data_IF_550766621671
#
_entry.id   IF_550766621671
#
_cell.length_a   1.000
_cell.length_b   1.000
_cell.length_c   1.000
_cell.angle_alpha   90.00
_cell.angle_beta   90.00
_cell.angle_gamma   90.00
#
_symmetry.space_group_name_H-M   'P 1'
#
loop_
_entity.id
_entity.type
_entity.pdbx_description
1 polymer ?
#
# COMPACT_ATOMS: atom_id res chain seq x y z
N UNK A 1 60.70 -1.53 0.44
CA UNK A 1 59.69 -0.73 0.45
C UNK A 1 58.98 -0.25 -0.58
N UNK A 2 58.03 -1.25 -0.99
CA UNK A 2 56.97 -1.26 -1.96
C UNK A 2 55.49 -1.34 -1.93
N UNK A 3 54.96 -0.04 -1.97
CA UNK A 3 53.52 0.21 -1.94
C UNK A 3 52.70 -0.21 -2.82
N UNK A 4 51.90 -1.45 -2.73
CA UNK A 4 50.79 -2.09 -3.58
C UNK A 4 49.71 -1.17 -3.20
N UNK A 5 49.36 -0.24 -4.44
CA UNK A 5 48.26 0.54 -4.40
C UNK A 5 46.56 -0.48 -4.64
N UNK A 6 45.48 -0.67 -3.80
CA UNK A 6 44.77 -1.41 -4.60
C UNK A 6 43.30 -0.70 -5.20
N UNK A 7 42.79 -0.87 -6.07
CA UNK A 7 42.06 -0.19 -6.49
C UNK A 7 40.63 -0.27 -5.88
N UNK A 8 40.08 0.89 -5.66
CA UNK A 8 38.62 0.59 -5.28
C UNK A 8 37.12 0.58 -6.16
N UNK A 9 37.32 -0.67 -5.95
CA UNK A 9 35.71 -0.45 -7.18
C UNK A 9 34.69 -0.05 -6.73
N UNK A 10 34.82 0.84 -7.16
CA UNK A 10 33.20 1.62 -7.35
C UNK A 10 32.06 0.62 -7.71
N UNK A 11 31.27 -0.16 -6.82
CA UNK A 11 30.00 -0.74 -7.80
C UNK A 11 28.73 0.43 -7.57
N UNK A 12 28.48 0.26 -8.55
CA UNK A 12 27.85 1.26 -9.13
C UNK A 12 26.30 0.62 -8.32
N UNK A 13 25.42 1.08 -8.10
CA UNK A 13 23.82 0.39 -7.04
C UNK A 13 23.39 -0.09 -8.62
N UNK A 14 22.93 -1.34 -8.53
CA UNK A 14 21.98 -2.25 -9.46
C UNK A 14 20.72 -1.62 -9.79
N UNK A 15 20.64 -0.80 -10.62
CA UNK A 15 19.19 0.12 -10.82
C UNK A 15 18.41 -1.73 -11.29
N UNK A 16 17.59 -2.20 -10.01
CA UNK A 16 16.66 -3.14 -10.98
C UNK A 16 15.30 -1.94 -11.94
N UNK A 17 15.72 -2.46 -13.11
CA UNK A 17 14.65 -2.31 -14.14
C UNK A 17 13.37 -2.69 -13.76
N UNK A 18 12.31 -2.72 -13.35
CA UNK A 18 10.90 -3.20 -13.35
C UNK A 18 10.59 -2.76 -14.61
N UNK A 19 10.22 -4.21 -15.47
CA UNK A 19 9.17 -3.72 -16.82
C UNK A 19 8.01 -4.32 -15.81
N UNK A 20 7.05 -3.90 -16.58
CA UNK A 20 5.58 -4.33 -16.35
C UNK A 20 5.16 -5.32 -16.92
N UNK A 21 4.69 -6.91 -15.81
CA UNK A 21 4.61 -7.82 -16.86
C UNK A 21 3.05 -7.71 -17.88
N UNK A 22 2.57 -6.69 -17.56
CA UNK A 22 1.03 -6.15 -18.09
C UNK A 22 1.06 -5.70 -18.97
N UNK A 23 0.89 -5.82 -20.49
CA UNK A 23 0.47 -4.83 -21.67
C UNK A 23 -0.50 -3.51 -21.18
N UNK A 24 -1.20 -3.91 -19.84
CA UNK A 24 -2.43 -2.49 -19.69
C UNK A 24 -1.98 -1.83 -18.68
N UNK A 25 -0.63 -1.83 -17.74
CA UNK A 25 -0.24 -0.95 -17.52
C UNK A 25 1.68 -0.70 -17.70
N UNK A 26 1.51 0.46 -17.54
CA UNK A 26 3.01 1.50 -17.71
C UNK A 26 3.79 0.69 -16.30
N UNK A 27 5.07 0.87 -16.05
CA UNK A 27 5.84 1.21 -14.76
C UNK A 27 5.39 2.49 -14.42
N UNK A 28 5.05 2.21 -13.02
CA UNK A 28 5.18 3.43 -12.42
C UNK A 28 6.92 4.01 -12.12
N UNK A 29 6.92 5.44 -11.83
CA UNK A 29 8.30 5.80 -12.27
C UNK A 29 8.78 6.01 -11.06
N UNK A 30 9.99 5.26 -11.11
CA UNK A 30 10.76 4.84 -9.55
C UNK A 30 11.64 6.48 -9.54
N UNK A 31 11.93 6.94 -8.65
CA UNK A 31 12.34 8.39 -8.61
C UNK A 31 13.66 8.12 -7.26
N UNK A 32 14.61 8.73 -7.05
CA UNK A 32 15.73 8.25 -5.93
C UNK A 32 15.23 9.28 -4.71
N UNK A 33 15.16 8.97 -3.82
CA UNK A 33 14.82 9.68 -2.61
C UNK A 33 16.30 9.22 -1.63
N UNK A 34 16.84 10.82 -1.43
CA UNK A 34 17.87 11.13 -1.10
C UNK A 34 17.47 11.16 0.74
N UNK A 35 18.03 10.99 1.49
CA UNK A 35 16.90 11.47 2.60
C UNK A 35 18.53 11.60 3.49
N UNK A 36 18.44 13.51 3.38
CA UNK A 36 19.28 14.17 3.77
C UNK A 36 18.77 14.98 5.23
N UNK A 37 19.58 14.24 6.26
CA UNK A 37 19.75 15.88 7.51
C UNK A 37 20.47 16.70 6.59
N UNK A 38 21.01 16.78 5.22
CA UNK A 38 20.85 17.96 4.09
C UNK A 38 19.91 18.15 2.98
N UNK A 39 19.06 18.16 3.48
CA UNK A 39 17.51 18.59 2.05
C UNK A 39 17.45 17.39 1.49
N UNK A 40 16.65 16.99 1.32
CA UNK A 40 15.17 15.92 0.51
C UNK A 40 15.72 16.65 -0.96
N UNK A 41 16.33 16.12 -2.17
CA UNK A 41 16.15 16.63 -3.15
C UNK A 41 15.45 15.46 -4.55
N UNK A 42 14.15 15.76 -4.66
CA UNK A 42 13.91 15.06 -5.85
C UNK A 42 13.45 15.61 -7.08
N UNK A 43 14.37 16.38 -7.67
CA UNK A 43 14.44 17.27 -8.61
C UNK A 43 13.16 17.13 -9.95
N UNK A 44 12.86 16.05 -9.93
CA UNK A 44 11.83 15.29 -10.89
C UNK A 44 10.68 15.11 -10.66
N UNK A 45 10.37 15.03 -9.54
CA UNK A 45 9.25 14.75 -8.14
C UNK A 45 7.73 15.78 -9.07
N UNK A 46 6.77 15.23 -9.72
CA UNK A 46 5.64 15.97 -10.15
C UNK A 46 5.29 15.52 -8.90
N UNK A 47 4.40 16.26 -7.62
CA UNK A 47 3.44 15.79 -7.05
C UNK A 47 1.69 15.83 -7.83
N UNK A 48 1.90 15.77 -8.78
CA UNK A 48 0.55 15.20 -9.91
C UNK A 48 0.46 14.07 -10.26
N UNK A 49 1.39 13.25 -10.63
CA UNK A 49 1.47 11.76 -10.91
C UNK A 49 2.08 11.09 -9.81
N UNK A 50 2.12 9.62 -9.93
CA UNK A 50 2.51 8.60 -8.53
C UNK A 50 3.76 8.25 -9.27
N UNK A 51 4.29 8.29 -7.51
CA UNK A 51 6.33 7.97 -7.96
C UNK A 51 6.43 7.10 -7.35
N UNK A 52 7.27 6.11 -7.28
CA UNK A 52 7.97 5.24 -6.36
C UNK A 52 9.14 5.49 -5.72
N UNK A 53 9.74 5.31 -4.32
CA UNK A 53 10.49 5.84 -4.00
C UNK A 53 11.28 4.59 -3.39
N UNK A 54 12.56 4.11 -4.09
CA UNK A 54 13.16 2.90 -3.70
C UNK A 54 13.64 2.73 -2.53
N UNK A 55 13.65 1.61 -1.21
CA UNK A 55 14.16 2.14 -0.06
C UNK A 55 14.37 3.12 0.94
N UNK A 56 13.52 3.96 0.45
CA UNK A 56 13.29 5.51 1.30
C UNK A 56 13.37 5.01 2.54
N UNK A 57 12.14 4.38 2.78
CA UNK A 57 11.97 4.36 3.97
C UNK A 57 12.70 2.97 4.78
N UNK A 58 13.73 2.70 4.56
CA UNK A 58 14.83 1.67 4.79
C UNK A 58 15.00 1.73 6.42
N UNK A 59 15.53 3.30 7.06
CA UNK A 59 15.50 3.52 8.58
C UNK A 59 14.13 3.58 9.43
N UNK A 60 13.28 2.83 8.69
CA UNK A 60 11.80 3.00 9.87
C UNK A 60 11.91 1.92 10.92
N UNK A 61 12.09 2.09 12.47
CA UNK A 61 12.50 1.21 13.15
C UNK A 61 11.09 0.26 13.12
N UNK A 62 10.06 0.30 13.22
CA UNK A 62 9.06 -0.73 12.68
C UNK A 62 9.56 -2.09 12.28
N UNK A 63 10.73 -1.70 10.72
CA UNK A 63 11.66 -2.35 10.10
C UNK A 63 11.59 -3.84 10.96
N UNK A 64 12.51 -3.16 11.96
CA UNK A 64 14.04 -3.74 12.41
C UNK A 64 12.77 -4.46 13.80
N UNK A 65 12.14 -3.82 14.29
CA UNK A 65 11.64 -4.26 15.50
C UNK A 65 10.50 -5.10 15.35
N UNK A 66 9.50 -5.14 14.74
CA UNK A 66 8.38 -5.72 14.14
C UNK A 66 8.59 -7.19 13.65
N UNK A 67 9.48 -7.23 12.44
CA UNK A 67 9.87 -8.16 11.56
C UNK A 67 11.46 -8.73 12.17
N UNK A 68 11.53 -10.34 11.60
CA UNK A 68 12.76 -10.64 11.88
C UNK A 68 13.46 -10.83 10.11
N UNK A 69 15.01 -10.47 10.59
CA UNK A 69 15.65 -10.59 9.15
C UNK A 69 15.33 -12.37 8.57
N UNK A 70 14.70 -12.07 7.47
CA UNK A 70 14.41 -12.82 6.44
C UNK A 70 15.84 -13.56 6.00
N UNK A 71 16.15 -14.98 6.36
CA UNK A 71 17.36 -16.08 5.67
C UNK A 71 16.75 -16.05 4.25
N UNK A 72 15.66 -15.43 3.42
CA UNK A 72 15.23 -16.45 2.47
C UNK A 72 16.11 -15.62 1.74
N UNK A 73 16.15 -15.82 0.75
CA UNK A 73 16.59 -15.10 -0.66
C UNK A 73 15.93 -13.93 -1.84
N UNK A 74 14.67 -13.99 -0.71
CA UNK A 74 13.76 -12.86 -1.25
C UNK A 74 14.11 -11.36 -0.97
N UNK A 75 15.00 -11.13 0.04
CA UNK A 75 15.54 -10.11 0.02
C UNK A 75 14.69 -8.87 0.97
N UNK A 76 13.53 -9.70 1.61
CA UNK A 76 12.93 -8.42 2.21
C UNK A 76 12.27 -9.38 3.58
N UNK A 77 12.13 -8.36 4.59
CA UNK A 77 11.43 -9.11 5.58
C UNK A 77 10.00 -10.22 5.71
N UNK A 78 9.78 -11.23 6.43
CA UNK A 78 8.21 -11.89 5.85
C UNK A 78 7.68 -12.46 7.28
N UNK A 79 8.88 -12.34 8.62
CA UNK A 79 8.48 -12.97 9.83
C UNK A 79 8.56 -12.28 10.12
N UNK A 80 7.20 -12.45 11.22
CA UNK A 80 6.72 -11.82 12.52
C UNK A 80 8.09 -11.66 13.93
N UNK A 81 8.38 -10.57 14.23
CA UNK A 81 8.94 -10.82 15.82
C UNK A 81 8.10 -11.08 16.69
N UNK A 82 7.81 -11.72 16.95
CA UNK A 82 6.55 -12.50 18.26
C UNK A 82 7.17 -12.02 20.08
N UNK A 83 8.10 -11.62 19.71
CA UNK A 83 8.85 -11.61 21.13
C UNK A 83 8.89 -9.96 21.30
N UNK A 84 8.56 -9.53 20.72
CA UNK A 84 8.48 -7.74 20.87
C UNK A 84 6.58 -7.86 20.69
N UNK A 85 6.30 -7.90 19.43
CA UNK A 85 4.48 -7.99 18.81
C UNK A 85 3.98 -8.72 19.95
N UNK A 86 4.34 -9.21 20.66
CA UNK A 86 3.25 -10.19 21.38
C UNK A 86 2.99 -9.47 22.76
N UNK A 87 4.16 -8.39 22.93
CA UNK A 87 3.41 -7.58 24.28
C UNK A 87 2.87 -6.59 24.42
N UNK A 88 1.64 -6.38 22.90
CA UNK A 88 1.04 -5.64 22.48
C UNK A 88 -0.43 -6.62 22.42
N UNK A 89 -0.18 -7.84 22.22
CA UNK A 89 -1.15 -8.50 21.68
C UNK A 89 -2.41 -8.22 22.53
N UNK A 90 -2.61 -7.95 23.39
CA UNK A 90 -3.90 -7.53 24.23
C UNK A 90 -4.62 -6.43 23.66
N UNK A 91 -4.26 -5.81 23.40
CA UNK A 91 -4.93 -4.43 22.34
C UNK A 91 -6.20 -4.97 21.20
N UNK A 92 -7.07 -4.37 21.55
CA UNK A 92 -7.97 -4.55 20.67
C UNK A 92 -7.79 -3.26 19.32
N UNK A 93 -8.10 -4.57 18.24
CA UNK A 93 -7.93 -3.49 16.76
C UNK A 93 -9.50 -4.48 15.80
N UNK A 94 -9.67 -3.71 15.27
CA UNK A 94 -10.54 -3.70 14.25
C UNK A 94 -9.80 -5.30 13.00
N UNK A 95 -10.50 -6.27 12.95
CA UNK A 95 -10.11 -7.25 11.61
C UNK A 95 -10.95 -7.27 10.77
N UNK A 96 -10.83 -7.26 9.39
CA UNK A 96 -11.48 -8.02 8.36
C UNK A 96 -11.27 -9.29 8.49
N UNK A 97 -12.32 -10.24 8.05
CA UNK A 97 -12.53 -11.02 7.95
C UNK A 97 -13.03 -11.99 6.77
N UNK A 98 -12.11 -12.26 5.65
CA UNK A 98 -12.60 -13.34 5.10
C UNK A 98 -12.76 -14.82 4.66
N UNK A 99 -13.80 -15.09 4.54
CA UNK A 99 -14.04 -16.76 4.57
C UNK A 99 -15.01 -17.38 3.32
N UNK A 100 -14.53 -18.27 2.75
CA UNK A 100 -15.41 -19.07 1.87
C UNK A 100 -16.58 -19.90 2.72
N UNK A 101 -17.50 -19.63 1.63
CA UNK A 101 -18.51 -20.31 2.04
C UNK A 101 -18.77 -21.84 2.11
N UNK A 102 -18.99 -22.32 2.94
CA UNK A 102 -19.34 -23.84 3.28
C UNK A 102 -19.89 -24.10 1.72
N UNK A 103 -19.39 -25.50 1.10
CA UNK A 103 -19.74 -26.03 0.07
C UNK A 103 -19.50 -25.22 -1.32
N UNK A 104 -19.02 -23.81 -1.57
CA UNK A 104 -19.49 -23.13 -2.80
C UNK A 104 -17.53 -22.22 -2.43
N UNK A 105 -16.50 -22.72 -2.39
CA UNK A 105 -15.34 -21.93 -2.00
C UNK A 105 -15.10 -20.58 -2.59
N UNK A 106 -16.36 -20.45 -4.19
CA UNK A 106 -15.66 -19.74 -4.92
C UNK A 106 -16.22 -18.70 -4.53
N UNK A 107 -17.77 -18.38 -3.81
CA UNK A 107 -18.09 -17.51 -2.86
C UNK A 107 -17.63 -17.04 -1.30
N UNK A 108 -17.00 -15.84 -1.16
CA UNK A 108 -16.43 -15.66 0.22
C UNK A 108 -17.66 -14.77 0.53
N UNK A 109 -17.82 -14.85 1.59
CA UNK A 109 -17.93 -14.43 3.18
C UNK A 109 -16.99 -13.26 3.60
N UNK A 110 -17.43 -12.26 4.14
CA UNK A 110 -16.71 -10.59 4.63
C UNK A 110 -17.53 -10.49 5.77
N UNK A 111 -16.61 -10.13 6.67
CA UNK A 111 -17.38 -9.47 8.10
C UNK A 111 -15.98 -8.74 8.81
N UNK A 112 -16.23 -7.91 9.84
CA UNK A 112 -15.42 -7.14 10.52
C UNK A 112 -15.76 -7.31 11.62
N UNK A 113 -14.51 -7.25 12.80
CA UNK A 113 -15.01 -8.37 14.03
C UNK A 113 -13.77 -6.90 14.73
N UNK A 114 -14.20 -6.40 16.32
CA UNK A 114 -13.23 -6.41 17.10
C UNK A 114 -12.47 -7.71 17.84
N UNK A 115 -11.26 -7.57 18.02
CA UNK A 115 -10.24 -8.62 18.30
C UNK A 115 -9.27 -8.10 18.89
N UNK A 116 -8.35 -9.19 19.86
CA UNK A 116 -7.16 -9.17 20.35
C UNK A 116 -6.46 -8.75 18.96
N UNK A 117 -5.34 -7.96 19.44
CA UNK A 117 -4.42 -7.99 18.12
C UNK A 117 -3.48 -9.50 18.39
N UNK A 118 -3.17 -10.42 19.26
CA UNK A 118 -2.52 -11.53 19.42
C UNK A 118 -3.25 -12.64 18.06
N UNK A 119 -4.48 -12.18 18.04
CA UNK A 119 -5.23 -13.33 17.04
C UNK A 119 -4.91 -13.16 15.60
N UNK A 120 -4.59 -11.82 15.11
CA UNK A 120 -3.84 -11.65 13.86
C UNK A 120 -2.53 -11.94 14.14
N UNK A 121 -1.68 -11.73 14.97
CA UNK A 121 -0.24 -12.48 15.16
C UNK A 121 0.03 -13.62 15.04
N UNK A 122 -0.90 -14.26 15.59
CA UNK A 122 -1.27 -16.02 15.67
C UNK A 122 -1.32 -16.52 14.73
N UNK A 123 -2.69 -16.18 13.61
CA UNK A 123 -2.98 -16.03 12.08
C UNK A 123 -1.82 -15.53 11.29
N UNK A 124 -1.13 -14.87 11.22
CA UNK A 124 0.10 -14.32 10.24
C UNK A 124 1.36 -15.83 10.62
N UNK A 125 1.62 -15.63 11.94
CA UNK A 125 2.41 -16.80 12.26
C UNK A 125 2.34 -18.38 12.04
N UNK A 126 0.80 -18.18 11.73
CA UNK A 126 0.38 -20.10 11.34
C UNK A 126 1.07 -20.49 10.14
N UNK A 127 2.09 -21.67 10.43
CA UNK A 127 2.26 -22.04 8.72
C UNK A 127 0.99 -22.52 8.29
N UNK A 128 1.14 -22.53 6.95
CA UNK A 128 0.40 -23.65 6.18
C UNK A 128 -0.93 -22.89 5.45
N UNK A 129 -1.72 -23.16 3.84
CA UNK A 129 -2.55 -22.02 3.74
C UNK A 129 -3.73 -22.17 4.79
N UNK A 130 -4.08 -21.53 5.08
CA UNK A 130 -5.76 -21.18 6.03
C UNK A 130 -6.83 -20.65 4.77
N UNK A 131 -8.01 -21.36 4.89
CA UNK A 131 -9.05 -20.71 4.44
C UNK A 131 -9.73 -19.37 4.93
N UNK A 132 -9.53 -19.12 6.15
CA UNK A 132 -9.72 -18.14 6.88
C UNK A 132 -8.78 -17.13 6.30
N UNK A 133 -8.91 -15.88 5.59
CA UNK A 133 -7.92 -14.39 5.88
C UNK A 133 -8.51 -14.07 7.28
N UNK A 134 -7.68 -13.53 8.53
CA UNK A 134 -7.91 -12.06 9.21
C UNK A 134 -6.64 -10.86 8.58
N UNK A 135 -7.07 -9.62 8.20
CA UNK A 135 -6.28 -8.79 7.98
C UNK A 135 -6.44 -6.98 8.27
N UNK A 136 -5.64 -6.73 9.34
CA UNK A 136 -5.99 -5.43 9.99
C UNK A 136 -5.99 -4.41 8.72
N UNK A 137 -6.79 -3.75 8.38
CA UNK A 137 -6.92 -2.89 7.28
C UNK A 137 -7.66 -1.54 8.00
N UNK A 138 -6.50 -0.16 7.32
CA UNK A 138 -6.76 0.77 7.76
C UNK A 138 -7.10 1.31 9.26
N UNK A 139 -6.72 0.32 10.27
CA UNK A 139 -6.47 0.78 11.48
C UNK A 139 -5.68 1.96 11.73
N UNK A 140 -6.21 3.41 12.52
CA UNK A 140 -5.82 4.20 12.94
C UNK A 140 -4.21 4.22 13.01
N UNK A 141 -3.35 4.98 13.70
CA UNK A 141 -2.31 4.56 14.13
C UNK A 141 -2.36 4.94 15.66
N UNK A 142 -3.35 6.25 15.88
CA UNK A 142 -3.72 6.51 16.86
C UNK A 142 -4.17 5.95 17.85
N UNK A 143 -4.76 4.74 17.54
CA UNK A 143 -5.66 3.74 18.24
C UNK A 143 -4.29 2.71 18.97
N UNK A 144 -3.35 2.54 17.61
CA UNK A 144 -2.42 1.50 17.80
C UNK A 144 -1.77 2.05 19.47
N UNK A 145 -1.18 1.01 20.63
CA UNK A 145 -0.56 1.17 21.54
C UNK A 145 1.02 1.85 21.19
N UNK A 146 0.91 2.98 22.17
CA UNK A 146 2.01 4.17 22.22
C UNK A 146 3.23 3.67 21.69
N UNK A 147 3.78 2.86 22.14
CA UNK A 147 5.27 1.91 21.59
C UNK A 147 5.00 1.45 20.34
N UNK A 148 3.96 0.85 19.58
CA UNK A 148 4.21 0.68 18.29
C UNK A 148 3.71 2.06 17.57
N UNK A 149 3.04 2.74 17.91
CA UNK A 149 3.13 3.78 17.30
C UNK A 149 4.53 4.77 16.78
N UNK A 150 5.10 4.71 18.01
CA UNK A 150 6.91 5.24 17.69
C UNK A 150 7.38 4.66 16.99
N UNK A 151 7.25 3.68 16.34
CA UNK A 151 8.07 2.84 15.57
C UNK A 151 7.70 3.23 14.14
N UNK A 152 6.58 4.04 13.65
CA UNK A 152 6.63 4.35 12.80
C UNK A 152 6.59 5.97 12.46
N UNK A 153 7.34 6.73 12.74
CA UNK A 153 7.56 7.86 12.55
C UNK A 153 6.96 8.61 11.29
N UNK A 154 6.26 9.85 11.49
CA UNK A 154 5.78 10.51 10.92
C UNK A 154 7.27 11.35 9.62
N UNK A 155 6.44 11.07 8.52
CA UNK A 155 7.75 11.29 7.16
C UNK A 155 7.76 12.65 7.24
N UNK A 156 8.24 14.02 7.61
CA UNK A 156 8.35 15.23 7.71
C UNK A 156 9.11 16.00 6.81
N UNK A 157 10.07 15.02 6.56
CA UNK A 157 10.95 15.84 5.23
C UNK A 157 10.38 15.07 3.98
N UNK A 158 9.68 14.18 3.59
CA UNK A 158 9.03 13.99 2.40
C UNK A 158 7.37 14.59 2.22
N UNK A 159 6.66 15.34 3.41
CA UNK A 159 5.89 15.96 3.67
C UNK A 159 5.96 17.46 3.01
N UNK A 160 7.13 17.76 3.50
CA UNK A 160 7.60 19.10 3.22
C UNK A 160 7.77 19.41 1.90
N UNK A 161 8.05 18.68 1.23
CA UNK A 161 8.42 18.52 -0.12
C UNK A 161 6.46 18.37 -1.11
N UNK A 162 5.90 17.82 -0.99
CA UNK A 162 4.57 17.96 -1.19
C UNK A 162 4.22 19.41 -1.10
N UNK A 163 3.52 20.47 -1.82
CA UNK A 163 3.10 21.44 -2.07
C UNK A 163 1.68 21.60 -0.83
N UNK A 164 1.56 20.17 -0.28
CA UNK A 164 0.80 20.44 0.88
C UNK A 164 1.11 21.10 1.90
N UNK A 165 0.18 20.71 2.94
CA UNK A 165 0.44 22.18 4.28
C UNK A 165 1.49 21.63 5.05
N UNK A 166 2.47 20.43 4.90
CA UNK A 166 3.29 19.79 5.31
C UNK A 166 2.98 18.84 6.98
N UNK A 167 1.18 18.36 6.97
CA UNK A 167 1.01 17.77 7.93
C UNK A 167 0.18 16.15 7.37
N UNK A 168 -0.18 16.07 8.61
CA UNK A 168 -1.32 14.66 8.23
C UNK A 168 -2.59 14.73 8.47
N UNK A 169 -3.57 14.14 7.68
CA UNK A 169 -4.96 13.85 8.19
C UNK A 169 -4.88 13.12 8.90
N UNK A 170 -4.29 11.85 8.07
CA UNK A 170 -4.88 10.24 8.96
C UNK A 170 -3.75 9.69 8.44
N UNK A 171 -3.31 8.34 9.37
CA UNK A 171 -2.01 7.87 8.84
C UNK A 171 -2.68 6.16 9.46
N UNK A 172 -2.76 5.17 9.09
CA UNK A 172 -3.47 3.97 9.02
C UNK A 172 -2.02 2.87 9.27
N UNK A 173 -2.53 1.42 9.81
CA UNK A 173 -1.79 0.33 9.63
C UNK A 173 -2.55 -0.29 8.20
N UNK A 174 -1.75 -1.63 7.69
CA UNK A 174 -2.37 -2.64 7.23
C UNK A 174 -1.40 -3.77 7.21
N UNK A 175 -2.16 -4.76 8.09
CA UNK A 175 -1.51 -5.96 8.36
C UNK A 175 -1.62 -6.81 8.35
N UNK A 176 -1.40 -8.51 7.53
CA UNK A 176 -1.65 -9.52 7.48
C UNK A 176 -0.66 -10.21 6.46
N UNK A 177 -1.20 -11.79 6.16
CA UNK A 177 -1.18 -12.74 5.33
C UNK A 177 -1.02 -12.50 4.03
N UNK A 178 -0.59 -12.56 2.68
CA UNK A 178 -1.18 -12.44 1.40
C UNK A 178 -2.08 -13.95 1.19
N UNK A 179 -2.89 -13.87 0.36
CA UNK A 179 -2.75 -12.48 -0.22
C UNK A 179 -4.42 -11.65 0.71
N UNK A 180 -3.74 -10.68 0.58
CA UNK A 180 -4.85 -9.27 0.90
C UNK A 180 -5.19 -8.51 -0.42
N UNK A 181 -6.34 -8.01 -0.35
CA UNK A 181 -7.18 -7.38 -1.35
C UNK A 181 -7.36 -6.22 -0.71
N UNK A 182 -7.39 -4.64 -1.79
CA UNK A 182 -7.86 -4.03 -1.57
C UNK A 182 -8.62 -3.05 -2.96
N UNK A 183 -10.01 -3.41 -3.13
CA UNK A 183 -10.76 -3.32 -4.33
C UNK A 183 -10.54 -1.82 -5.18
N UNK A 184 -10.46 -1.55 -6.26
CA UNK A 184 -10.70 -0.48 -6.93
C UNK A 184 -11.19 1.24 -6.10
N UNK A 185 -10.56 2.15 -5.88
CA UNK A 185 -10.62 3.22 -4.98
C UNK A 185 -9.98 4.54 -5.20
N UNK A 186 -10.43 5.61 -4.84
CA UNK A 186 -9.38 6.40 -4.53
C UNK A 186 -9.65 7.21 -3.15
N UNK A 187 -9.12 8.05 -2.16
CA UNK A 187 -8.80 8.59 -0.54
C UNK A 187 -9.21 9.93 -1.45
N UNK A 188 -9.73 9.94 -0.13
CA UNK A 188 -10.19 12.04 -0.02
C UNK A 188 -8.86 13.02 -0.30
N UNK A 189 -7.35 12.01 -0.08
CA UNK A 189 -6.37 13.16 0.41
C UNK A 189 -5.20 12.18 -0.52
N UNK A 190 -4.20 13.31 -0.66
CA UNK A 190 -2.98 12.16 -1.48
C UNK A 190 -2.68 11.07 -0.17
N UNK A 191 -1.65 10.00 -0.91
CA UNK A 191 -1.32 9.07 -0.04
C UNK A 191 0.15 8.37 -0.18
N UNK A 192 0.99 8.43 1.03
CA UNK A 192 1.82 7.95 0.75
C UNK A 192 2.06 6.80 1.65
N UNK A 193 1.98 5.59 0.81
CA UNK A 193 2.42 4.34 1.17
C UNK A 193 3.77 3.74 1.18
N UNK A 194 4.38 3.44 2.43
CA UNK A 194 5.40 2.99 2.65
C UNK A 194 5.10 1.33 3.53
N UNK A 195 6.06 0.38 2.57
CA UNK A 195 6.23 -1.10 2.93
C UNK A 195 7.11 -1.09 3.80
N UNK A 196 6.06 -1.79 5.16
CA UNK A 196 7.20 -2.75 6.08
C UNK A 196 8.22 -3.62 6.01
N UNK A 197 7.11 -4.71 5.68
CA UNK A 197 7.33 -6.07 5.53
C UNK A 197 6.48 -6.94 4.59
N UNK A 198 7.06 -7.78 3.54
CA UNK A 198 6.39 -8.53 2.41
C UNK A 198 6.37 -7.67 1.37
N UNK A 199 5.28 -8.05 0.40
CA UNK A 199 5.06 -7.46 -0.68
C UNK A 199 3.68 -6.66 -1.24
N UNK A 200 3.20 -5.67 -1.81
CA UNK A 200 2.39 -5.22 -2.09
C UNK A 200 2.28 -4.84 -3.45
N UNK A 201 1.18 -5.06 -4.38
CA UNK A 201 1.02 -4.67 -5.90
C UNK A 201 0.02 -3.92 -5.89
N UNK A 202 0.26 -2.80 -6.75
CA UNK A 202 -0.48 -1.84 -6.90
C UNK A 202 -0.86 -1.64 -8.45
N UNK A 203 -1.40 -1.29 -8.91
CA UNK A 203 -2.17 -0.89 -10.04
C UNK A 203 -3.24 0.18 -10.35
N UNK A 204 -2.46 1.80 -10.68
CA UNK A 204 -2.83 3.00 -10.67
C UNK A 204 -3.63 3.26 -11.95
N UNK A 205 -4.85 4.57 -11.70
CA UNK A 205 -5.23 4.68 -12.53
C UNK A 205 -5.35 6.60 -12.74
N UNK A 206 -5.52 6.95 -13.63
CA UNK A 206 -5.88 8.68 -13.69
C UNK A 206 -7.21 9.02 -13.01
N UNK A 207 -7.55 10.32 -12.44
CA UNK A 207 -9.04 9.91 -12.29
C UNK A 207 -10.09 9.65 -13.25
N UNK A 208 -9.72 10.10 -14.31
CA UNK A 208 -11.23 10.20 -15.83
C UNK A 208 -11.00 8.64 -16.30
N UNK A 209 -9.63 7.86 -15.96
CA UNK A 209 -9.49 6.49 -16.49
C UNK A 209 -10.29 5.75 -15.49
N UNK A 210 -10.03 5.70 -13.98
CA UNK A 210 -10.48 4.83 -12.91
C UNK A 210 -12.03 5.20 -13.04
N UNK A 211 -12.13 6.41 -12.68
CA UNK A 211 -13.67 6.72 -12.97
C UNK A 211 -14.73 6.11 -13.86
N UNK A 212 -13.74 6.21 -15.05
CA UNK A 212 -14.64 5.51 -16.57
C UNK A 212 -14.98 3.81 -16.28
N UNK A 213 -13.97 3.54 -15.50
CA UNK A 213 -14.00 1.81 -15.19
C UNK A 213 -14.90 1.51 -13.94
N UNK A 214 -15.09 2.47 -13.11
CA UNK A 214 -16.13 2.11 -11.94
C UNK A 214 -17.29 2.05 -12.56
N UNK A 215 -17.78 3.26 -13.76
CA UNK A 215 -18.81 3.70 -13.72
C UNK A 215 -19.27 2.25 -14.93
N UNK A 216 -18.68 2.05 -15.73
CA UNK A 216 -18.82 1.00 -16.89
C UNK A 216 -19.01 -0.48 -15.99
N UNK A 217 -18.19 -1.10 -15.03
CA UNK A 217 -18.34 -1.79 -13.80
C UNK A 217 -20.29 -1.52 -13.23
N UNK A 218 -20.54 -0.61 -12.70
CA UNK A 218 -21.37 -0.13 -11.82
C UNK A 218 -22.70 -0.75 -13.12
N UNK A 219 -22.88 -0.01 -14.24
CA UNK A 219 -23.48 0.12 -14.91
C UNK A 219 -23.58 -1.48 -15.92
N UNK A 220 -22.96 -2.53 -15.75
CA UNK A 220 -23.14 -3.71 -16.01
C UNK A 220 -23.76 -4.87 -15.01
N UNK A 221 -24.29 -4.32 -13.71
CA UNK A 221 -24.43 -4.56 -12.28
C UNK A 221 -25.68 -4.24 -12.20
N UNK A 222 -27.02 -4.57 -13.12
CA UNK A 222 -28.27 -3.41 -12.54
C UNK A 222 -28.23 -3.37 -10.83
N UNK A 223 -28.17 -2.26 -10.54
CA UNK A 223 -28.88 -1.64 -9.00
C UNK A 223 -27.70 -1.46 -8.52
N UNK A 224 -26.10 -1.37 -9.06
CA UNK A 224 -25.29 -0.22 -8.16
C UNK A 224 -25.18 0.93 -8.08
N UNK A 225 -26.12 1.41 -7.15
CA UNK A 225 -25.91 2.69 -6.64
C UNK A 225 -25.09 3.05 -6.08
N UNK A 226 -23.78 2.99 -5.93
CA UNK A 226 -22.83 3.51 -4.79
C UNK A 226 -21.64 4.51 -4.92
N UNK A 227 -21.55 5.16 -4.30
CA UNK A 227 -20.27 6.24 -3.86
C UNK A 227 -18.83 5.03 -4.90
N UNK A 228 -17.96 6.66 -5.11
CA UNK A 228 -16.78 5.69 -5.64
C UNK A 228 -15.24 6.43 -4.41
N UNK A 229 -15.58 6.79 -3.57
CA UNK A 229 -15.14 7.16 -2.43
C UNK A 229 -13.90 6.55 -1.44
N UNK A 230 -13.74 6.27 -0.57
CA UNK A 230 -12.74 5.55 0.11
C UNK A 230 -13.89 4.93 1.21
N UNK A 231 -14.38 3.33 0.70
CA UNK A 231 -15.43 2.92 1.13
C UNK A 231 -14.97 1.57 2.17
N UNK A 232 -16.06 1.46 3.28
CA UNK A 232 -16.08 0.45 4.24
C UNK A 232 -15.88 -0.79 3.56
N UNK A 233 -16.45 -1.53 3.99
CA UNK A 233 -17.26 -3.15 3.92
C UNK A 233 -17.81 -3.58 2.90
N UNK A 234 -18.48 -2.49 2.19
CA UNK A 234 -19.12 -2.42 1.14
C UNK A 234 -18.69 -2.51 -0.21
N UNK A 235 -17.51 -2.42 -0.10
CA UNK A 235 -16.29 -2.16 -1.37
C UNK A 235 -15.91 -3.96 -1.48
N UNK A 236 -15.90 -4.83 0.20
CA UNK A 236 -15.15 -5.96 0.10
C UNK A 236 -16.19 -6.44 -0.54
N UNK A 237 -16.97 -7.05 -0.81
CA UNK A 237 -17.96 -7.99 -1.29
C UNK A 237 -18.66 -7.81 -2.11
N UNK A 238 -19.57 -8.89 -2.70
CA UNK A 238 -20.37 -8.96 -3.41
C UNK A 238 -20.37 -8.50 -5.24
N UNK A 239 -21.08 -7.85 -6.10
CA UNK A 239 -20.67 -8.24 -7.91
C UNK A 239 -20.29 -7.09 -7.97
N UNK A 240 -19.98 -5.90 -7.62
CA UNK A 240 -19.29 -4.65 -7.70
C UNK A 240 -18.01 -5.08 -7.38
N UNK A 241 -17.51 -5.35 -5.98
CA UNK A 241 -15.98 -5.84 -6.29
C UNK A 241 -15.79 -7.09 -6.87
N UNK A 242 -16.11 -7.80 -7.28
CA UNK A 242 -16.07 -9.11 -8.31
C UNK A 242 -15.58 -8.56 -9.38
N UNK A 243 -16.48 -7.39 -9.81
CA UNK A 243 -16.39 -6.82 -11.20
C UNK A 243 -15.36 -5.72 -11.40
N UNK A 244 -15.10 -4.93 -10.24
CA UNK A 244 -13.72 -4.43 -10.28
C UNK A 244 -12.93 -5.24 -10.42
N UNK A 245 -12.46 -6.10 -9.67
CA UNK A 245 -11.61 -7.05 -9.34
C UNK A 245 -10.82 -7.28 -10.89
N UNK A 246 -12.38 -8.18 -11.50
CA UNK A 246 -12.05 -8.78 -13.00
C UNK A 246 -11.82 -7.14 -13.93
N UNK A 247 -12.18 -6.00 -13.69
CA UNK A 247 -11.43 -4.84 -14.62
C UNK A 247 -10.07 -4.91 -14.39
N UNK A 248 -9.86 -4.39 -13.24
CA UNK A 248 -8.22 -4.56 -12.75
C UNK A 248 -7.53 -4.93 -12.81
N UNK A 249 -7.63 -6.38 -12.82
CA UNK A 249 -6.39 -7.52 -12.40
C UNK A 249 -6.69 -8.43 -13.56
N UNK A 250 -7.99 -8.59 -13.96
CA UNK A 250 -8.37 -9.68 -15.51
C UNK A 250 -7.99 -9.70 -16.24
N UNK A 251 -7.89 -10.14 -17.78
CA UNK A 251 -6.95 -9.93 -19.18
C UNK A 251 -7.94 -9.01 -20.15
N UNK A 252 -9.21 -8.98 -19.72
CA UNK A 252 -10.06 -8.03 -20.49
C UNK A 252 -10.07 -6.68 -21.02
N UNK A 253 -9.19 -6.11 -21.70
CA UNK A 253 -9.09 -5.07 -22.11
C UNK A 253 -10.21 -4.24 -22.76
N UNK A 254 -10.97 -4.51 -22.42
CA UNK A 254 -12.01 -3.65 -23.28
C UNK A 254 -12.53 -2.68 -22.29
N UNK A 255 -12.07 -2.85 -20.63
CA UNK A 255 -12.48 -2.12 -19.88
C UNK A 255 -11.54 -1.02 -19.33
N UNK A 256 -10.53 -0.84 -19.95
CA UNK A 256 -8.81 0.21 -20.50
C UNK A 256 -9.44 1.37 -21.12
N UNK A 257 -9.89 0.60 -22.30
CA UNK A 257 -10.72 1.72 -23.46
C UNK A 257 -9.16 2.03 -24.24
N UNK A 258 -8.24 1.07 -24.36
CA UNK A 258 -6.30 1.21 -24.51
C UNK A 258 -6.03 2.48 -24.21
N UNK A 259 -6.34 3.25 -22.95
CA UNK A 259 -5.64 3.92 -22.16
C UNK A 259 -4.57 2.73 -21.27
N UNK A 260 -3.59 3.23 -20.51
CA UNK A 260 -2.52 2.85 -19.60
C UNK A 260 -3.00 3.55 -18.48
N UNK A 261 -3.09 2.14 -17.54
CA UNK A 261 -2.40 2.78 -16.30
C UNK A 261 -1.11 2.38 -15.98
N UNK A 262 -0.95 2.24 -14.55
CA UNK A 262 0.69 2.55 -13.92
C UNK A 262 0.13 1.19 -13.17
N UNK A 263 1.63 0.33 -12.99
CA UNK A 263 1.72 -0.77 -12.02
C UNK A 263 2.82 -0.42 -10.99
N UNK A 264 3.27 -1.14 -10.26
CA UNK A 264 4.26 -1.30 -9.43
C UNK A 264 3.88 -2.10 -8.17
N UNK A 265 5.06 -2.96 -7.67
CA UNK A 265 5.58 -3.80 -6.92
C UNK A 265 5.97 -2.83 -5.76
N UNK A 266 5.65 -2.88 -4.32
CA UNK A 266 6.83 -2.25 -3.06
C UNK A 266 6.75 -3.47 -2.02
N UNK A 267 8.42 -3.56 -1.94
CA UNK A 267 9.15 -4.67 -0.68
C UNK A 267 9.59 -3.55 0.55
N UNK A 268 9.77 -4.38 1.26
CA UNK A 268 10.56 -3.64 2.50
C UNK A 268 11.39 -2.54 2.15
N UNK A 269 10.81 -1.28 2.66
CA UNK A 269 11.55 0.04 2.45
C UNK A 269 11.00 0.74 1.58
N UNK A 270 10.16 0.55 0.58
CA UNK A 270 9.65 0.80 -0.78
C UNK A 270 8.47 2.17 -0.27
N UNK A 271 8.37 3.13 -0.91
CA UNK A 271 6.97 4.21 -0.60
C UNK A 271 6.57 4.04 -1.66
N UNK A 272 5.50 4.04 -1.54
CA UNK A 272 4.89 5.22 -3.33
C UNK A 272 4.03 5.87 -2.81
N UNK A 273 4.10 7.11 -3.84
CA UNK A 273 2.88 8.30 -3.21
C UNK A 273 1.93 8.01 -4.77
N UNK A 274 0.57 8.33 -4.07
CA UNK A 274 -0.16 8.34 -5.88
C UNK A 274 -1.37 9.84 -4.71
N UNK A 275 -1.08 10.50 -6.24
CA UNK A 275 -1.62 11.82 -5.55
C UNK A 275 -3.26 11.82 -5.55
N UNK A 276 -3.77 12.94 -4.95
CA UNK A 276 -5.12 12.75 -4.28
C UNK A 276 -5.91 13.10 -5.73
N UNK A 277 -7.02 12.36 -5.80
CA UNK A 277 -8.23 11.93 -7.13
C UNK A 277 -7.82 10.63 -7.56
N UNK A 278 -6.70 10.05 -7.68
CA UNK A 278 -5.87 8.63 -8.61
C UNK A 278 -6.55 7.37 -7.89
N UNK A 279 -6.60 6.87 -8.77
CA UNK A 279 -7.34 5.64 -8.47
C UNK A 279 -6.47 4.29 -8.44
N UNK A 280 -6.72 3.57 -7.44
CA UNK A 280 -5.51 3.02 -7.19
C UNK A 280 -6.45 0.67 -6.50
N UNK A 281 -5.77 0.11 -6.80
CA UNK A 281 -6.49 -1.23 -6.33
C UNK A 281 -5.08 -2.12 -5.97
N UNK A 282 -5.46 -2.67 -4.91
CA UNK A 282 -4.32 -3.12 -3.75
C UNK A 282 -3.83 -4.94 -4.00
N UNK A 283 -2.63 -5.29 -3.92
CA UNK A 283 -2.96 -6.41 -3.46
C UNK A 283 -1.72 -7.16 -2.84
N UNK A 284 -1.70 -7.54 -1.71
CA UNK A 284 -0.65 -8.97 -0.80
C UNK A 284 -0.09 -9.34 -1.76
N UNK A 285 0.85 -9.74 -1.91
CA UNK A 285 1.08 -11.04 -2.94
C UNK A 285 2.58 -11.81 -2.17
N UNK A 286 2.91 -13.10 -2.63
CA UNK A 286 3.81 -13.80 -1.88
C UNK A 286 3.47 -14.71 -0.53
N UNK A 287 4.36 -14.92 0.70
CA UNK A 287 4.13 -15.33 1.55
C UNK A 287 4.32 -14.68 3.02
N UNK A 288 3.83 -15.12 4.21
CA UNK A 288 4.02 -14.68 5.35
C UNK A 288 3.68 -13.24 5.84
N UNK A 289 4.02 -12.72 6.51
CA UNK A 289 4.15 -10.96 7.07
C UNK A 289 3.72 -10.45 6.02
N UNK A 290 2.51 -10.04 5.54
CA UNK A 290 2.45 -8.54 4.86
C UNK A 290 2.27 -7.35 5.56
N UNK A 291 3.02 -6.19 5.73
CA UNK A 291 2.77 -4.71 5.97
C UNK A 291 2.65 -3.50 5.45
N UNK A 292 2.45 -2.65 5.31
CA UNK A 292 2.34 -1.01 5.07
C UNK A 292 2.13 -0.50 5.89
N UNK A 293 2.16 1.01 5.95
CA UNK A 293 1.97 1.78 6.68
C UNK A 293 1.22 3.08 5.66
N UNK A 294 0.09 3.84 5.59
CA UNK A 294 -0.17 4.83 4.85
C UNK A 294 0.02 5.83 5.26
N UNK A 295 0.48 7.58 4.83
CA UNK A 295 -0.17 8.58 5.55
C UNK A 295 -0.71 9.68 4.72
N UNK A 296 -2.04 9.61 4.78
CA UNK A 296 -2.85 10.88 4.39
C UNK A 296 -2.45 12.32 4.07
N UNK A 297 -1.76 13.15 3.49
CA UNK A 297 -1.50 14.15 3.88
C UNK A 297 -2.26 15.36 3.47
N UNK A 298 -2.30 16.01 4.60
CA UNK A 298 -3.22 17.44 4.43
C UNK A 298 -3.12 18.30 3.02
N UNK A 299 -4.00 18.27 2.03
CA UNK A 299 -3.91 19.37 0.30
C UNK A 299 -4.27 20.77 0.52
N UNK A 300 -3.35 21.26 0.12
CA UNK A 300 -4.18 22.57 -0.09
C UNK A 300 -4.42 22.74 -1.27
N UNK A 301 -5.48 22.88 -1.66
CA UNK A 301 -6.77 23.37 -2.46
C UNK A 301 -6.34 24.76 -2.64
N UNK A 302 -5.30 25.33 -3.54
CA UNK A 302 -5.43 26.77 -4.27
C UNK A 302 -6.82 26.81 -4.93
N UNK A 303 -7.89 27.72 -3.57
CA UNK A 303 -9.14 27.73 -4.09
C UNK A 303 -8.53 29.46 -5.00
N UNK A 304 -8.13 29.35 -6.01
CA UNK A 304 -8.52 30.89 -6.85
C UNK A 304 -9.43 30.98 -6.43
N UNK A 305 -9.26 32.49 -5.42
CA UNK A 305 -10.14 33.51 -5.06
C UNK A 305 -10.26 33.91 -6.35
N UNK A 306 -11.29 34.11 -7.31
CA UNK A 306 -11.90 35.05 -8.53
C UNK A 306 -12.87 35.59 -7.53
N UNK A 307 -11.62 36.80 -7.43
CA UNK A 307 -12.37 38.00 -6.69
C UNK A 307 -13.46 38.51 -7.46
N UNK A 308 -14.25 38.42 -7.54
CA UNK A 308 -15.56 39.26 -8.07
C UNK A 308 -15.46 40.71 -8.11
N UNK A 309 -15.06 41.07 -9.26
CA UNK A 309 -14.98 42.25 -9.85
C UNK A 309 -16.06 43.13 -10.30
#
# INVERSE_FOLDING_TARGET
MFRLLRPVYSTKPFVRSCSSVSRRFGAVEALEYIDEASGFSTPAFDANKPAVFRSAFAGYPARERWFNSSNEPSGYPQELNMAYLEKHGDAMVTLEVTRPFIGRPENEAFDRIEAPFSLLLAHVSAAGEQDLRLYLAQHSLEDLPAELNKDLPTPVAFLSHLKARGDIYASSLWMGSPPTRTPLHRDPNPNLFVQLAGKKKFRIMRPELGRSVFERVSRRIRGAAGDANMRGAEMMQGKEMEGLEAAVWGEDKSLLDGQEGWETTLTSGDALYVPLGWWHAVRGVGKGANASVGSLPNYQCHTLTVTAR
#
